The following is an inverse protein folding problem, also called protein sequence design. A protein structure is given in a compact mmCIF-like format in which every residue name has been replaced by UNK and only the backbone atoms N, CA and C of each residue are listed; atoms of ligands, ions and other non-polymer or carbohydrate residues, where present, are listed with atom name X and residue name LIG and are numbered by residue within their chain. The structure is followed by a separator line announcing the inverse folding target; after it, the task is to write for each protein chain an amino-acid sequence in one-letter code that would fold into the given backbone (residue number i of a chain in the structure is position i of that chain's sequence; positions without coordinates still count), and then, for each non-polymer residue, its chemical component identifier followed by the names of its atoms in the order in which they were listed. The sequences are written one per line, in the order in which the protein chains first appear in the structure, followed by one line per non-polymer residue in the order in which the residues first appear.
data_IF_009058336537
#
_entry.id   IF_009058336537
#
_cell.length_a   1.000
_cell.length_b   1.000
_cell.length_c   1.000
_cell.angle_alpha   90.00
_cell.angle_beta   90.00
_cell.angle_gamma   90.00
#
_symmetry.space_group_name_H-M   'P 1'
#
loop_
_entity.id
_entity.type
_entity.pdbx_description
1 polymer ?
#
# COMPACT_ATOMS: atom_id res chain seq x y z
N UNK A 1 1.69 -30.10 -13.17
CA UNK A 1 1.90 -29.13 -12.12
C UNK A 1 1.84 -30.08 -10.42
N UNK A 2 3.22 -30.41 -10.43
CA UNK A 2 3.55 -31.42 -9.04
C UNK A 2 4.77 -30.76 -8.20
N UNK A 3 5.29 -29.20 -8.45
CA UNK A 3 5.50 -28.61 -7.55
C UNK A 3 5.20 -28.85 -6.05
N UNK A 4 5.88 -29.26 -4.88
CA UNK A 4 4.91 -29.10 -3.84
C UNK A 4 5.01 -28.18 -3.28
N UNK A 5 4.49 -27.22 -2.74
CA UNK A 5 4.37 -25.85 -1.58
C UNK A 5 5.42 -25.96 -0.59
N UNK A 6 6.46 -24.97 -0.70
CA UNK A 6 7.48 -24.78 0.06
C UNK A 6 7.45 -24.18 1.23
N UNK A 7 5.88 -23.37 1.57
CA UNK A 7 5.49 -23.25 2.42
C UNK A 7 5.06 -24.60 3.50
N UNK A 8 5.11 -25.85 3.24
CA UNK A 8 4.31 -26.64 3.60
C UNK A 8 4.84 -27.69 3.91
N UNK A 9 6.18 -27.58 3.43
CA UNK A 9 7.44 -28.97 3.69
C UNK A 9 7.84 -28.49 4.91
N UNK A 10 7.86 -29.72 5.88
CA UNK A 10 7.97 -30.03 6.77
C UNK A 10 9.07 -29.05 8.04
N UNK A 11 10.44 -28.77 7.19
CA UNK A 11 11.40 -28.52 7.61
C UNK A 11 11.28 -26.64 7.67
N UNK A 12 10.51 -26.14 6.49
CA UNK A 12 10.32 -24.97 6.37
C UNK A 12 8.82 -24.34 7.51
N UNK A 13 7.93 -25.41 7.46
CA UNK A 13 6.52 -25.20 8.42
C UNK A 13 7.24 -25.24 10.12
N UNK A 14 7.78 -26.09 10.40
CA UNK A 14 8.34 -26.02 12.15
C UNK A 14 9.03 -24.68 12.03
N UNK A 15 9.97 -24.47 11.03
CA UNK A 15 10.76 -23.12 11.27
C UNK A 15 10.12 -21.80 11.69
N UNK A 16 9.14 -21.27 10.49
CA UNK A 16 8.17 -20.31 10.72
C UNK A 16 7.16 -20.18 11.36
N UNK A 17 6.25 -21.34 12.39
CA UNK A 17 5.48 -21.33 12.76
C UNK A 17 6.07 -21.45 14.58
N UNK A 18 6.27 -20.38 15.43
CA UNK A 18 7.33 -20.55 16.42
C UNK A 18 6.07 -21.25 17.76
N UNK A 19 4.61 -21.20 17.07
CA UNK A 19 3.44 -21.63 18.15
C UNK A 19 3.38 -23.42 17.54
N UNK A 20 4.19 -24.12 16.50
CA UNK A 20 3.89 -25.06 16.02
C UNK A 20 4.09 -26.36 17.66
N UNK A 21 3.17 -26.88 17.18
CA UNK A 21 3.00 -28.41 18.15
C UNK A 21 2.58 -29.23 17.70
N UNK A 22 3.15 -30.54 17.26
CA UNK A 22 3.14 -32.05 16.81
C UNK A 22 2.02 -32.82 17.14
N UNK A 23 1.61 -32.23 18.73
CA UNK A 23 0.04 -33.33 19.18
C UNK A 23 -0.90 -32.46 19.03
N UNK A 24 -0.47 -31.31 18.58
CA UNK A 24 -1.64 -30.24 17.98
C UNK A 24 -2.42 -30.58 16.31
N UNK A 25 -3.56 -31.05 15.90
CA UNK A 25 -3.92 -31.39 14.66
C UNK A 25 -4.11 -29.72 13.72
N UNK A 26 -3.25 -29.49 13.27
CA UNK A 26 -3.30 -28.90 12.36
C UNK A 26 -4.31 -28.39 11.04
N UNK A 27 -4.87 -27.37 10.74
CA UNK A 27 -6.06 -27.27 9.58
C UNK A 27 -5.27 -26.46 8.50
N UNK A 28 -5.28 -26.47 7.41
CA UNK A 28 -4.20 -25.30 6.84
C UNK A 28 -5.10 -25.59 5.37
N UNK A 29 -5.31 -24.44 4.50
CA UNK A 29 -5.40 -23.99 3.21
C UNK A 29 -3.72 -23.43 2.60
N UNK A 30 -3.31 -23.55 1.52
CA UNK A 30 -2.09 -22.64 1.13
C UNK A 30 -3.00 -22.44 -0.40
N UNK A 31 -2.05 -20.73 -0.70
CA UNK A 31 -2.64 -20.48 -2.21
C UNK A 31 -0.94 -20.25 -2.97
N UNK A 32 -0.94 -20.44 -4.21
CA UNK A 32 -0.12 -19.82 -4.72
C UNK A 32 -0.46 -19.41 -6.00
N UNK A 33 -0.21 -18.33 -6.23
CA UNK A 33 -0.10 -17.18 -7.12
C UNK A 33 0.89 -16.02 -7.53
N UNK A 34 0.84 -15.37 -8.91
CA UNK A 34 1.82 -14.55 -9.19
C UNK A 34 1.30 -13.21 -9.14
N UNK A 35 2.23 -12.23 -8.90
CA UNK A 35 1.75 -11.04 -8.72
C UNK A 35 2.26 -9.93 -9.72
N UNK A 36 1.40 -9.06 -10.66
CA UNK A 36 2.26 -8.29 -11.46
C UNK A 36 3.12 -7.00 -11.64
N UNK A 37 3.75 -7.73 -9.80
CA UNK A 37 5.10 -6.94 -9.73
C UNK A 37 5.97 -7.18 -8.81
N UNK A 38 6.97 -7.21 -8.48
CA UNK A 38 7.86 -7.81 -7.33
C UNK A 38 7.79 -6.77 -6.05
N UNK A 39 7.35 -7.64 -5.39
CA UNK A 39 7.53 -6.94 -4.36
C UNK A 39 9.29 -7.11 -3.47
N UNK A 40 9.56 -6.01 -2.50
CA UNK A 40 11.11 -5.80 -2.84
C UNK A 40 11.28 -6.40 -1.62
N UNK A 41 11.11 -8.12 -1.23
CA UNK A 41 11.44 -8.94 -0.18
C UNK A 41 12.69 -10.14 -1.03
N UNK A 42 13.45 -10.52 -0.26
CA UNK A 42 14.45 -11.06 -0.50
C UNK A 42 13.54 -12.95 -0.47
N UNK A 43 14.11 -13.06 -1.96
CA UNK A 43 13.91 -14.67 -2.32
C UNK A 43 13.78 -15.62 -1.54
N UNK A 44 12.52 -16.02 -1.28
CA UNK A 44 12.19 -17.37 0.31
C UNK A 44 11.57 -16.55 1.13
N UNK A 45 11.93 -15.27 1.64
CA UNK A 45 11.41 -14.68 2.82
C UNK A 45 10.28 -15.55 3.45
N UNK A 46 9.86 -15.45 4.18
CA UNK A 46 8.57 -15.72 4.82
C UNK A 46 8.09 -15.13 6.21
N UNK A 47 6.97 -14.37 5.91
CA UNK A 47 6.53 -13.86 7.59
C UNK A 47 5.16 -14.11 7.76
N UNK A 48 4.63 -14.59 9.04
CA UNK A 48 3.76 -14.61 9.58
C UNK A 48 2.81 -13.86 10.40
N UNK A 49 1.42 -13.96 9.89
CA UNK A 49 0.99 -12.56 10.62
C UNK A 49 -0.68 -12.98 11.30
N UNK A 50 -0.51 -12.73 12.40
CA UNK A 50 -1.35 -13.33 13.28
C UNK A 50 -2.43 -12.50 13.25
N UNK A 51 -4.31 -12.53 12.86
CA UNK A 51 -5.16 -11.49 12.70
C UNK A 51 -5.94 -12.34 13.90
N UNK A 52 -6.48 -11.85 14.67
CA UNK A 52 -7.58 -12.08 15.66
C UNK A 52 -7.26 -13.72 15.76
N UNK A 53 -8.46 -14.57 15.22
CA UNK A 53 -8.72 -16.00 15.27
C UNK A 53 -7.61 -17.06 14.31
N UNK A 54 -7.04 -16.60 13.25
CA UNK A 54 -6.53 -16.32 12.56
C UNK A 54 -4.83 -16.19 12.07
N UNK A 55 -4.10 -16.90 11.63
CA UNK A 55 -2.71 -16.92 10.84
C UNK A 55 -2.61 -17.15 9.53
N UNK A 56 -1.90 -16.12 9.25
CA UNK A 56 -1.28 -16.27 7.61
C UNK A 56 0.15 -16.22 7.32
N UNK A 57 0.61 -17.27 7.07
CA UNK A 57 2.08 -17.31 6.77
C UNK A 57 2.46 -16.86 4.98
N UNK A 58 2.74 -16.15 4.60
CA UNK A 58 3.37 -16.00 3.38
C UNK A 58 4.84 -16.33 3.29
N UNK A 59 5.03 -16.72 1.88
CA UNK A 59 6.24 -16.78 1.81
C UNK A 59 6.58 -16.13 0.22
N UNK A 60 7.57 -15.39 0.03
CA UNK A 60 7.87 -14.49 -1.14
C UNK A 60 8.89 -14.93 -2.10
N UNK A 61 8.46 -15.81 -2.97
CA UNK A 61 9.31 -16.20 -3.86
C UNK A 61 9.62 -15.28 -5.55
N UNK A 62 10.81 -15.09 -6.04
CA UNK A 62 11.04 -13.89 -6.91
C UNK A 62 11.05 -14.89 -8.17
N UNK A 63 10.79 -14.50 -9.33
CA UNK A 63 9.99 -15.64 -10.64
C UNK A 63 10.61 -13.75 -11.55
N UNK A 64 11.77 -14.73 -12.23
CA UNK A 64 12.11 -13.78 -13.41
C UNK A 64 11.81 -14.37 -14.57
N UNK A 65 10.43 -14.12 -15.35
CA UNK A 65 10.02 -14.63 -16.80
C UNK A 65 10.71 -14.00 -18.05
N UNK A 66 10.69 -14.47 -18.71
CA UNK A 66 11.26 -14.69 -20.03
C UNK A 66 9.71 -14.12 -20.73
N UNK A 67 9.37 -12.77 -21.18
CA UNK A 67 7.99 -12.78 -21.51
C UNK A 67 8.11 -13.50 -22.75
N UNK A 68 7.11 -14.22 -23.23
CA UNK A 68 6.60 -15.42 -24.47
C UNK A 68 6.33 -14.47 -26.03
N UNK A 69 6.76 -12.82 -25.59
CA UNK A 69 6.38 -12.24 -26.79
C UNK A 69 7.94 -10.62 -27.17
N UNK A 70 8.47 -11.62 -26.39
CA UNK A 70 10.05 -11.11 -26.31
C UNK A 70 10.62 -11.14 -28.09
N UNK A 71 10.57 -12.83 -28.50
CA UNK A 71 10.55 -12.80 -30.02
C UNK A 71 9.87 -11.86 -31.08
N UNK A 72 8.62 -10.98 -30.66
CA UNK A 72 7.85 -10.52 -31.45
C UNK A 72 7.65 -8.71 -31.03
N UNK A 73 8.13 -8.24 -30.40
CA UNK A 73 8.32 -7.01 -29.60
C UNK A 73 9.80 -6.71 -28.76
N UNK A 74 10.16 -5.49 -28.61
CA UNK A 74 11.61 -5.36 -27.88
C UNK A 74 10.88 -4.92 -26.60
N UNK A 75 11.25 -5.87 -25.81
CA UNK A 75 10.75 -5.73 -24.31
C UNK A 75 12.38 -5.66 -23.61
N UNK A 76 11.90 -4.30 -23.19
CA UNK A 76 13.67 -3.63 -22.62
C UNK A 76 14.06 -4.66 -21.41
N UNK A 77 13.52 -5.74 -20.45
CA UNK A 77 13.98 -6.33 -19.43
C UNK A 77 12.76 -7.39 -18.97
N UNK A 78 13.37 -8.40 -18.67
CA UNK A 78 12.47 -9.73 -18.54
C UNK A 78 12.06 -9.44 -17.14
N UNK A 79 10.43 -9.85 -17.30
CA UNK A 79 9.68 -9.35 -15.95
C UNK A 79 9.99 -10.05 -14.42
N UNK A 80 10.73 -9.42 -13.69
CA UNK A 80 10.25 -9.63 -12.31
C UNK A 80 9.05 -9.63 -11.51
N UNK A 81 9.03 -10.63 -11.21
CA UNK A 81 7.36 -11.08 -10.33
C UNK A 81 7.68 -11.67 -9.13
N UNK A 82 6.65 -11.08 -8.25
CA UNK A 82 7.02 -12.19 -6.82
C UNK A 82 5.55 -12.88 -6.83
N UNK A 83 5.98 -14.42 -6.86
CA UNK A 83 5.32 -15.79 -6.68
C UNK A 83 4.83 -15.49 -4.60
N UNK A 84 3.38 -15.55 -4.70
CA UNK A 84 3.35 -15.20 -3.16
C UNK A 84 2.79 -17.41 -2.73
N UNK A 85 3.48 -17.55 -1.90
CA UNK A 85 2.68 -18.87 -1.53
C UNK A 85 1.84 -18.21 0.30
N UNK A 86 0.72 -18.55 0.14
CA UNK A 86 0.23 -18.14 1.11
C UNK A 86 -0.34 -19.16 2.04
N UNK A 87 -0.03 -19.36 3.03
CA UNK A 87 -1.34 -20.79 4.29
C UNK A 87 -1.85 -19.77 4.88
N UNK A 88 -2.28 -19.99 5.14
CA UNK A 88 -3.70 -20.09 6.54
C UNK A 88 -4.40 -21.26 7.31
N UNK A 89 -4.15 -20.67 8.30
CA UNK A 89 -4.33 -22.06 9.36
C UNK A 89 -6.07 -21.25 10.13
N UNK A 90 -6.15 -22.25 9.64
CA UNK A 90 -7.81 -22.89 9.97
C UNK A 90 -8.38 -23.25 11.36
N UNK A 91 -9.33 -22.83 12.17
CA UNK A 91 -9.77 -23.52 12.95
C UNK A 91 -11.12 -24.86 11.85
N UNK A 92 -11.04 -25.59 13.53
CA UNK A 92 -11.75 -27.34 13.03
C UNK A 92 -13.15 -26.96 12.05
N UNK A 93 -14.30 -25.76 12.54
CA UNK A 93 -15.35 -25.77 12.06
C UNK A 93 -15.28 -24.66 10.22
N UNK A 94 -14.44 -23.95 10.04
CA UNK A 94 -14.02 -23.69 8.55
C UNK A 94 -13.51 -24.88 7.81
N UNK A 95 -12.37 -25.44 7.92
CA UNK A 95 -11.78 -26.73 7.68
C UNK A 95 -13.52 -27.85 7.30
N UNK A 96 -14.01 -28.08 8.22
CA UNK A 96 -15.27 -28.87 8.06
C UNK A 96 -16.23 -28.30 7.28
N UNK A 97 -16.48 -27.13 6.72
CA UNK A 97 -16.80 -26.29 5.73
C UNK A 97 -16.49 -26.40 4.41
N UNK A 98 -15.29 -25.99 4.64
CA UNK A 98 -14.24 -26.55 3.30
C UNK A 98 -14.64 -28.19 2.90
N UNK A 99 -14.76 -29.04 3.84
CA UNK A 99 -14.50 -30.34 3.21
C UNK A 99 -16.10 -30.73 3.31
N UNK A 100 -16.85 -30.16 3.60
CA UNK A 100 -18.21 -30.46 3.11
C UNK A 100 -18.57 -29.91 1.50
N UNK A 101 -17.95 -28.62 1.14
CA UNK A 101 -18.16 -28.13 -0.09
C UNK A 101 -17.50 -28.92 -0.69
N UNK A 102 -16.18 -29.18 -0.73
CA UNK A 102 -15.30 -30.45 -1.63
C UNK A 102 -16.05 -31.31 -2.03
N UNK A 103 -16.40 -31.99 -0.56
CA UNK A 103 -17.32 -33.39 -1.30
C UNK A 103 -18.61 -33.02 -2.04
N UNK A 104 -19.37 -32.33 -2.01
CA UNK A 104 -20.35 -31.39 -2.55
C UNK A 104 -20.32 -31.47 -3.77
N UNK A 105 -19.39 -31.79 -4.97
CA UNK A 105 -19.10 -31.26 -6.26
C UNK A 105 -19.77 -29.84 -6.71
N UNK A 106 -19.88 -28.78 -5.73
CA UNK A 106 -20.66 -27.50 -5.85
C UNK A 106 -19.48 -26.83 -6.86
N UNK A 107 -20.02 -26.55 -7.80
CA UNK A 107 -18.85 -25.65 -8.50
C UNK A 107 -19.01 -24.20 -7.71
N UNK A 108 -19.93 -24.33 -6.57
CA UNK A 108 -19.90 -22.86 -5.97
C UNK A 108 -18.37 -22.79 -4.54
N UNK A 109 -17.45 -22.68 -5.03
CA UNK A 109 -15.94 -22.64 -4.19
C UNK A 109 -16.16 -21.58 -2.96
N UNK A 110 -17.49 -21.06 -2.52
CA UNK A 110 -17.76 -19.48 -1.90
C UNK A 110 -16.63 -19.92 -0.42
N UNK A 111 -16.68 -21.07 0.02
CA UNK A 111 -15.52 -20.66 1.39
C UNK A 111 -14.09 -20.78 1.44
N UNK A 112 -13.53 -21.02 -0.66
CA UNK A 112 -12.17 -21.17 -0.74
C UNK A 112 -11.72 -19.82 -0.81
N UNK A 113 -13.23 -18.94 -1.97
CA UNK A 113 -13.35 -17.61 -2.29
C UNK A 113 -12.98 -16.93 -1.17
N UNK A 114 -13.50 -16.97 -0.46
CA UNK A 114 -13.69 -16.05 0.63
C UNK A 114 -12.53 -16.16 1.98
N UNK A 115 -11.50 -17.46 1.63
CA UNK A 115 -10.49 -17.40 2.38
C UNK A 115 -9.48 -17.48 1.63
N UNK A 116 -9.59 -16.64 0.29
CA UNK A 116 -9.07 -15.89 -0.69
C UNK A 116 -8.99 -14.76 -0.71
N UNK A 117 -9.98 -14.11 -0.52
CA UNK A 117 -10.33 -12.78 -0.20
C UNK A 117 -9.71 -12.38 1.00
N UNK A 118 -10.14 -12.83 2.23
CA UNK A 118 -9.57 -12.87 3.84
C UNK A 118 -8.01 -12.91 3.31
N UNK A 119 -6.96 -13.59 2.81
CA UNK A 119 -5.66 -13.60 2.57
C UNK A 119 -5.10 -12.27 1.58
N UNK A 120 -5.87 -12.30 0.87
CA UNK A 120 -5.74 -10.43 -0.07
C UNK A 120 -5.51 -9.91 0.67
N UNK A 121 -6.91 -9.65 1.03
CA UNK A 121 -6.59 -8.29 2.28
C UNK A 121 -5.54 -8.17 3.01
N UNK A 122 -5.07 -9.57 3.33
CA UNK A 122 -3.64 -9.30 4.52
C UNK A 122 -2.75 -9.40 3.96
N UNK A 123 -2.62 -9.75 2.43
CA UNK A 123 -1.07 -9.09 1.43
C UNK A 123 -1.20 -7.54 1.13
N UNK A 124 -2.69 -7.26 0.75
CA UNK A 124 -3.09 -5.72 0.64
C UNK A 124 -2.17 -4.76 1.60
N UNK A 125 -2.44 -5.20 3.03
CA UNK A 125 -2.16 -4.42 4.27
C UNK A 125 -0.98 -4.58 4.30
N UNK A 126 -0.21 -5.70 4.33
CA UNK A 126 1.59 -5.91 4.29
C UNK A 126 2.01 -5.14 3.21
N UNK A 127 1.33 -5.11 1.83
CA UNK A 127 1.87 -4.24 0.54
C UNK A 127 1.76 -2.75 1.00
N UNK A 128 0.52 -1.91 1.70
CA UNK A 128 0.91 -0.93 1.38
C UNK A 128 1.30 -0.24 3.05
N UNK A 129 1.64 -1.50 4.04
CA UNK A 129 2.59 -0.88 5.10
C UNK A 129 4.23 -0.57 4.38
N UNK A 130 4.20 -1.59 3.50
CA UNK A 130 5.35 -1.58 2.68
C UNK A 130 5.76 -0.10 2.25
N UNK A 131 4.11 0.16 0.98
CA UNK A 131 4.70 1.60 0.13
C UNK A 131 4.64 2.36 1.52
N UNK A 132 3.89 2.85 2.49
CA UNK A 132 4.26 3.86 3.28
C UNK A 132 5.61 3.74 4.00
N UNK A 133 6.24 2.86 4.51
CA UNK A 133 6.80 3.20 5.21
C UNK A 133 8.74 2.81 4.65
N UNK A 134 8.41 2.65 3.11
CA UNK A 134 9.68 2.45 2.47
C UNK A 134 9.85 3.40 0.67
N UNK A 135 8.30 3.87 0.68
CA UNK A 135 8.08 5.04 -0.67
C UNK A 135 8.45 3.90 -1.63
N UNK A 136 8.00 2.52 -1.66
CA UNK A 136 7.84 1.92 -3.01
C UNK A 136 6.40 2.25 -3.93
N UNK A 137 7.03 2.93 -4.86
CA UNK A 137 6.11 3.86 -5.74
C UNK A 137 5.61 2.71 -6.82
N UNK A 138 6.06 1.55 -6.94
CA UNK A 138 5.59 0.76 -7.97
C UNK A 138 4.46 -0.96 -7.39
N UNK A 139 4.80 -0.37 -6.03
CA UNK A 139 3.80 -1.08 -5.27
C UNK A 139 2.57 -0.26 -5.49
N UNK A 140 1.39 -1.27 -5.50
CA UNK A 140 -0.24 -1.22 -4.72
C UNK A 140 -0.71 -2.50 -4.42
N UNK A 141 -2.06 -2.12 -3.96
CA UNK A 141 -2.73 -2.89 -3.05
C UNK A 141 -3.68 -3.52 -4.64
N UNK A 142 -3.93 -4.97 -4.53
CA UNK A 142 -4.33 -5.78 -5.55
C UNK A 142 -6.18 -6.24 -5.46
N UNK A 143 -6.66 -6.39 -6.20
CA UNK A 143 -7.71 -7.07 -6.31
C UNK A 143 -7.90 -8.37 -7.07
N UNK A 144 -8.68 -9.26 -7.02
CA UNK A 144 -8.71 -10.77 -7.96
C UNK A 144 -8.45 -10.17 -9.27
N UNK A 145 -8.90 -9.36 -9.72
CA UNK A 145 -8.62 -9.16 -11.08
C UNK A 145 -7.39 -8.40 -11.32
N UNK A 146 -6.41 -8.38 -10.30
CA UNK A 146 -5.15 -7.37 -10.72
C UNK A 146 -3.77 -8.41 -10.47
N UNK A 147 -3.91 -9.88 -9.94
CA UNK A 147 -3.19 -10.95 -9.86
C UNK A 147 -2.57 -11.94 -11.53
N UNK A 148 -1.50 -12.01 -11.93
CA UNK A 148 -0.87 -12.03 -13.05
C UNK A 148 -1.34 -13.87 -13.40
N UNK A 149 -1.84 -14.44 -12.89
CA UNK A 149 -1.98 -15.63 -12.46
C UNK A 149 -3.67 -16.52 -12.17
N UNK A 150 -3.91 -17.55 -12.35
CA UNK A 150 -5.18 -18.26 -12.18
C UNK A 150 -4.49 -18.84 -10.84
N UNK A 151 -5.19 -18.46 -9.08
CA UNK A 151 -4.62 -18.90 -8.30
C UNK A 151 -4.56 -20.23 -7.97
N UNK A 152 -3.74 -20.94 -7.34
CA UNK A 152 -4.12 -22.30 -7.53
C UNK A 152 -4.10 -22.55 -5.66
N UNK A 153 -5.02 -23.53 -5.18
CA UNK A 153 -4.92 -24.40 -3.72
C UNK A 153 -4.69 -25.68 -3.40
N UNK A 154 -4.41 -25.75 -2.14
CA UNK A 154 -4.66 -26.63 -1.56
C UNK A 154 -4.72 -27.10 -0.30
N UNK A 155 -5.36 -28.37 0.27
CA UNK A 155 -6.26 -28.10 1.69
C UNK A 155 -5.34 -28.92 2.14
N UNK A 156 -4.67 -28.89 3.77
CA UNK A 156 -3.94 -29.97 4.09
C UNK A 156 -4.62 -30.07 5.63
N UNK A 157 -3.93 -31.35 6.31
CA UNK A 157 -4.03 -31.28 7.55
C UNK A 157 -2.26 -32.03 8.06
N UNK A 158 -2.26 -30.82 9.37
CA UNK A 158 -0.73 -31.45 9.90
C UNK A 158 -1.23 -31.55 11.19
N UNK A 159 -0.49 -33.23 11.25
CA UNK A 159 -0.75 -34.17 13.01
C UNK A 159 0.79 -35.04 12.68
N UNK A 160 1.14 -35.14 14.09
CA UNK A 160 2.58 -36.05 14.24
C UNK A 160 3.67 -36.25 13.24
N UNK A 161 3.73 -34.99 12.57
CA UNK A 161 4.80 -34.31 11.51
C UNK A 161 4.23 -35.36 10.52
N UNK A 162 3.32 -35.53 10.14
CA UNK A 162 2.61 -36.23 8.87
C UNK A 162 1.59 -34.87 8.04
N UNK A 163 2.17 -34.26 7.31
CA UNK A 163 0.93 -33.53 6.56
C UNK A 163 0.33 -34.30 5.33
N UNK A 164 -0.93 -34.32 5.03
CA UNK A 164 -1.45 -35.30 4.57
C UNK A 164 -2.91 -34.10 3.41
N UNK A 165 -2.61 -34.00 2.10
CA UNK A 165 -3.50 -33.56 1.50
C UNK A 165 -4.91 -33.72 1.40
N UNK A 166 -5.69 -32.68 1.50
CA UNK A 166 -7.03 -33.42 1.40
C UNK A 166 -7.75 -32.72 0.00
N UNK A 167 -7.57 -31.89 -0.75
CA UNK A 167 -8.25 -30.94 -1.67
C UNK A 167 -7.02 -30.65 -2.36
N UNK A 168 -6.86 -30.11 -3.37
CA UNK A 168 -6.73 -28.76 -4.76
C UNK A 168 -7.63 -28.47 -5.41
N UNK A 169 -6.97 -27.61 -6.22
CA UNK A 169 -7.43 -26.91 -7.59
C UNK A 169 -7.23 -25.77 -7.91
N UNK A 170 -8.16 -25.05 -8.24
CA UNK A 170 -7.68 -23.72 -9.42
C UNK A 170 -8.85 -22.91 -8.96
N UNK A 171 -8.55 -21.38 -8.66
CA UNK A 171 -9.69 -20.24 -8.33
C UNK A 171 -9.62 -19.28 -9.90
N UNK A 172 -10.93 -19.85 -10.55
CA UNK A 172 -10.59 -18.88 -11.57
C UNK A 172 -11.45 -17.75 -11.38
N UNK A 173 -10.62 -16.65 -11.47
CA UNK A 173 -11.13 -15.42 -11.28
C UNK A 173 -11.33 -14.68 -13.22
N UNK A 174 -12.24 -13.73 -13.57
CA UNK A 174 -12.89 -13.78 -14.58
C UNK A 174 -11.64 -12.58 -14.85
N UNK A 175 -11.15 -12.64 -16.05
CA UNK A 175 -9.75 -12.48 -16.60
C UNK A 175 -9.44 -10.37 -17.12
N UNK A 176 -9.20 -9.98 -16.58
CA UNK A 176 -8.03 -8.93 -16.02
C UNK A 176 -7.14 -8.10 -17.17
N UNK A 177 -7.06 -7.34 -17.10
CA UNK A 177 -6.12 -6.14 -17.21
C UNK A 177 -5.45 -5.28 -16.33
N UNK A 178 -3.94 -5.40 -15.85
CA UNK A 178 -3.62 -4.43 -15.26
C UNK A 178 -1.84 -4.88 -15.63
N UNK A 179 -1.00 -3.67 -15.32
CA UNK A 179 0.26 -3.39 -16.17
C UNK A 179 1.26 -3.57 -14.97
N UNK A 180 2.44 -3.81 -15.44
CA UNK A 180 3.21 -4.53 -14.45
C UNK A 180 4.67 -3.34 -14.32
N UNK A 181 4.68 -2.88 -13.40
CA UNK A 181 5.93 -1.64 -12.66
C UNK A 181 7.09 -2.33 -11.87
N UNK A 182 7.91 -2.14 -12.65
CA UNK A 182 9.31 -3.52 -11.23
C UNK A 182 10.06 -2.22 -10.31
N UNK A 183 9.82 -2.75 -9.05
CA UNK A 183 10.85 -2.04 -8.16
C UNK A 183 12.13 -2.79 -7.96
N UNK A 184 13.49 -2.10 -8.36
CA UNK A 184 14.63 -2.89 -8.18
C UNK A 184 15.17 -3.19 -7.16
N UNK A 185 14.67 -2.02 -6.13
CA UNK A 185 15.37 -2.31 -5.06
C UNK A 185 15.54 -4.13 -3.95
N UNK A 186 16.01 -4.17 -2.89
CA UNK A 186 15.54 -5.16 -2.35
C UNK A 186 15.80 -4.88 -0.77
N UNK A 187 14.60 -5.12 0.13
CA UNK A 187 14.82 -4.68 1.38
C UNK A 187 15.84 -5.30 2.41
N UNK A 188 16.77 -4.97 2.46
CA UNK A 188 17.39 -5.96 3.83
C UNK A 188 16.88 -6.55 4.82
N UNK A 189 17.54 -7.64 5.41
CA UNK A 189 16.82 -8.43 6.20
C UNK A 189 16.39 -7.87 7.56
N UNK A 190 17.17 -6.91 7.94
CA UNK A 190 16.86 -6.07 9.21
C UNK A 190 15.25 -5.15 8.59
N UNK A 191 14.78 -4.87 7.94
CA UNK A 191 14.07 -4.44 7.43
C UNK A 191 12.49 -5.48 7.25
N UNK A 192 12.89 -6.14 6.77
CA UNK A 192 11.94 -7.12 6.71
C UNK A 192 11.20 -8.20 7.96
N UNK A 193 12.50 -7.96 8.76
CA UNK A 193 12.05 -8.78 10.61
C UNK A 193 10.90 -7.87 11.40
N UNK A 194 10.93 -6.44 10.94
CA UNK A 194 10.34 -5.31 11.09
C UNK A 194 8.51 -5.39 10.64
N UNK A 195 8.66 -6.30 9.82
CA UNK A 195 7.24 -5.70 8.85
C UNK A 195 5.84 -6.25 10.13
N UNK A 196 5.56 -7.08 11.22
CA UNK A 196 4.51 -7.35 11.67
C UNK A 196 4.31 -5.88 12.19
N UNK A 197 5.25 -4.93 13.21
CA UNK A 197 5.39 -3.90 13.67
C UNK A 197 4.55 -2.85 12.70
N UNK A 198 5.30 -2.84 11.32
CA UNK A 198 4.84 -1.73 10.08
C UNK A 198 3.50 -2.30 10.22
N UNK A 199 2.97 -3.28 10.14
CA UNK A 199 1.96 -3.74 9.71
C UNK A 199 1.11 -3.39 11.19
N UNK A 200 0.83 -3.46 11.99
CA UNK A 200 -0.34 -2.43 13.27
C UNK A 200 0.47 -1.19 13.29
N UNK A 201 1.39 -0.45 13.09
CA UNK A 201 1.55 0.95 12.94
C UNK A 201 0.75 1.59 11.86
N UNK A 202 0.50 0.74 10.53
CA UNK A 202 -0.22 1.20 9.34
C UNK A 202 -1.42 0.77 9.76
N UNK A 203 -2.76 0.39 10.54
CA UNK A 203 -3.41 0.45 11.27
C UNK A 203 -3.98 1.47 11.54
N UNK A 204 -3.34 2.28 12.51
CA UNK A 204 -2.97 3.51 13.02
C UNK A 204 -2.50 4.82 12.21
N UNK A 205 -2.24 4.53 11.01
CA UNK A 205 -1.38 5.36 10.14
C UNK A 205 -2.38 7.05 9.73
N UNK A 206 -1.95 7.78 10.80
CA UNK A 206 -2.61 8.77 10.30
C UNK A 206 -2.59 9.23 8.65
N UNK A 207 -4.15 9.88 7.87
CA UNK A 207 -4.11 10.25 6.36
C UNK A 207 -3.34 9.34 5.84
N UNK A 208 -3.26 7.78 6.03
CA UNK A 208 -2.97 6.71 5.11
C UNK A 208 -3.28 6.76 3.34
N UNK A 209 -4.49 7.11 3.24
CA UNK A 209 -5.52 7.90 2.15
C UNK A 209 -4.86 8.40 1.26
N UNK A 210 -3.94 9.78 1.89
CA UNK A 210 -3.76 10.64 1.03
C UNK A 210 -2.55 10.06 0.47
N UNK A 211 -1.36 10.14 1.25
CA UNK A 211 -0.35 8.79 0.74
C UNK A 211 -0.27 7.64 -0.07
N UNK A 212 -1.33 7.18 -0.07
CA UNK A 212 -1.59 5.83 -1.19
C UNK A 212 -2.25 6.85 -2.44
N UNK A 213 -2.89 7.62 -2.71
CA UNK A 213 -3.27 8.42 -4.03
C UNK A 213 -2.25 8.89 -4.44
N UNK A 214 -1.18 9.79 -3.63
CA UNK A 214 -0.08 10.50 -3.80
C UNK A 214 0.75 9.13 -4.63
N UNK A 215 0.82 8.06 -4.12
CA UNK A 215 1.56 7.02 -5.08
C UNK A 215 0.61 6.41 -5.83
N UNK A 216 -0.30 6.20 -6.32
CA UNK A 216 -0.94 6.02 -7.62
C UNK A 216 -0.75 7.00 -8.58
N UNK A 217 -0.63 8.32 -8.26
CA UNK A 217 -0.45 9.28 -9.25
C UNK A 217 0.77 9.17 -9.72
N UNK A 218 1.91 9.18 -8.95
CA UNK A 218 3.58 8.58 -9.55
C UNK A 218 3.56 7.71 -10.57
N UNK A 219 2.94 6.36 -9.99
CA UNK A 219 2.75 5.28 -10.48
C UNK A 219 2.10 5.59 -11.59
N UNK A 220 0.65 6.47 -12.27
CA UNK A 220 0.30 7.02 -13.16
C UNK A 220 0.66 7.49 -14.37
N UNK A 221 1.92 8.69 -13.37
CA UNK A 221 2.52 9.40 -14.71
C UNK A 221 3.64 8.64 -15.03
N UNK A 222 4.29 7.36 -14.23
CA UNK A 222 5.23 6.43 -15.21
C UNK A 222 4.41 5.63 -16.20
N UNK A 223 3.11 5.50 -16.42
CA UNK A 223 2.58 4.54 -16.97
C UNK A 223 1.80 5.46 -18.46
N UNK A 224 2.29 7.11 -18.22
CA UNK A 224 1.85 8.14 -19.27
C UNK A 224 0.27 8.28 -19.12
N UNK A 225 -0.31 7.79 -17.86
CA UNK A 225 -1.83 8.41 -17.53
C UNK A 225 -1.57 9.98 -17.07
N UNK A 226 -1.25 10.47 -17.85
CA UNK A 226 -1.40 11.71 -17.58
C UNK A 226 -2.43 12.63 -16.88
N UNK A 227 -3.66 12.21 -16.78
CA UNK A 227 -4.90 12.88 -16.44
C UNK A 227 -5.07 12.13 -14.95
N UNK A 228 -4.98 10.74 -14.81
CA UNK A 228 -5.28 9.94 -13.26
C UNK A 228 -4.33 10.58 -12.64
N UNK A 229 -2.79 10.53 -12.96
CA UNK A 229 -1.69 11.29 -12.27
C UNK A 229 -2.44 12.79 -11.55
N UNK A 230 -3.07 13.77 -12.29
CA UNK A 230 -3.24 14.97 -11.98
C UNK A 230 -4.53 14.55 -11.49
N UNK A 231 -5.58 13.97 -11.19
CA UNK A 231 -6.60 13.71 -10.58
C UNK A 231 -6.34 12.93 -9.09
N UNK A 232 -5.65 11.57 -9.08
CA UNK A 232 -4.90 11.11 -7.82
C UNK A 232 -4.44 12.23 -7.20
N UNK A 233 -3.53 13.03 -7.68
CA UNK A 233 -2.48 13.86 -6.44
C UNK A 233 -3.10 15.14 -6.64
N UNK A 234 -4.26 15.81 -7.25
CA UNK A 234 -5.06 16.36 -6.34
C UNK A 234 -5.97 15.94 -5.58
N UNK A 235 -6.72 15.04 -5.18
CA UNK A 235 -7.17 14.23 -4.15
C UNK A 235 -6.19 13.99 -3.27
N UNK A 236 -4.98 13.78 -3.48
CA UNK A 236 -4.15 13.13 -2.28
C UNK A 236 -3.69 14.62 -1.74
N UNK A 237 -3.42 15.52 -2.42
CA UNK A 237 -3.17 16.90 -1.71
C UNK A 237 -4.16 17.72 -0.46
N UNK A 238 -5.03 17.61 -1.32
CA UNK A 238 -6.77 18.24 -0.80
C UNK A 238 -6.75 17.36 0.15
N UNK A 239 -6.68 15.95 0.20
CA UNK A 239 -6.64 14.95 1.37
C UNK A 239 -5.96 15.37 2.95
N UNK A 240 -4.61 15.76 2.22
CA UNK A 240 -3.27 16.13 3.33
C UNK A 240 -3.99 16.89 3.91
N UNK A 241 -4.03 18.39 3.44
CA UNK A 241 -4.34 19.77 3.99
C UNK A 241 -5.50 19.95 4.87
N UNK A 242 -6.50 19.42 4.32
CA UNK A 242 -7.69 19.12 5.26
C UNK A 242 -7.16 18.19 6.36
N UNK A 243 -6.62 17.26 6.49
CA UNK A 243 -6.18 16.52 7.49
C UNK A 243 -5.71 16.98 8.49
N UNK A 244 -4.05 18.17 8.51
CA UNK A 244 -3.47 18.91 8.87
C UNK A 244 -4.56 19.95 9.43
N UNK A 245 -5.35 20.58 9.34
CA UNK A 245 -6.17 21.31 9.46
C UNK A 245 -6.68 21.17 10.70
N UNK A 246 -7.59 19.98 10.49
CA UNK A 246 -8.64 19.00 11.36
C UNK A 246 -7.71 18.66 12.57
N UNK A 247 -6.82 18.10 12.48
CA UNK A 247 -6.09 17.71 13.41
C UNK A 247 -4.96 19.05 14.39
N UNK A 248 -5.20 20.39 13.71
CA UNK A 248 -4.55 21.68 14.58
C UNK A 248 -5.68 21.67 15.24
N UNK A 249 -7.37 21.61 14.82
CA UNK A 249 -8.29 22.30 15.81
C UNK A 249 -8.40 21.38 16.55
N UNK A 250 -8.16 20.05 16.32
CA UNK A 250 -8.80 18.70 17.64
C UNK A 250 -8.01 19.02 18.38
N UNK A 251 -6.66 19.12 18.47
CA UNK A 251 -5.12 18.97 19.30
C UNK A 251 -4.86 19.94 19.87
N UNK A 252 -4.38 21.49 19.30
CA UNK A 252 -4.23 22.72 19.73
C UNK A 252 -5.62 23.30 20.18
N UNK A 253 -6.41 23.31 19.66
CA UNK A 253 -7.98 24.06 19.79
C UNK A 253 -9.28 23.49 20.85
N UNK A 254 -8.45 21.97 21.05
CA UNK A 254 -9.72 20.86 21.63
C UNK A 254 -11.00 21.47 20.45
N UNK A 255 -11.21 21.66 19.74
CA UNK A 255 -12.47 21.27 18.96
C UNK A 255 -12.59 19.77 18.39
N UNK A 256 -14.29 19.24 18.37
CA UNK A 256 -14.99 17.82 18.32
C UNK A 256 -14.69 17.78 16.72
N UNK A 257 -14.60 16.71 16.10
CA UNK A 257 -13.52 16.54 14.43
C UNK A 257 -15.34 16.82 14.15
N UNK A 258 -16.37 17.27 14.26
CA UNK A 258 -17.08 17.45 13.56
C UNK A 258 -16.94 19.06 12.97
N UNK A 259 -16.76 19.63 14.02
CA UNK A 259 -16.60 21.04 14.42
C UNK A 259 -15.21 21.50 13.88
N UNK A 260 -14.25 20.63 13.96
CA UNK A 260 -12.96 20.73 12.47
C UNK A 260 -13.35 20.64 11.27
N UNK A 261 -14.25 19.28 11.35
CA UNK A 261 -14.25 19.37 9.35
C UNK A 261 -15.08 20.31 9.00
N UNK A 262 -15.68 20.93 9.95
CA UNK A 262 -16.56 22.51 9.40
C UNK A 262 -15.53 23.57 8.96
N UNK A 263 -14.50 23.86 9.22
CA UNK A 263 -13.33 24.89 9.24
C UNK A 263 -12.59 24.47 8.13
N UNK A 264 -12.95 22.85 7.60
CA UNK A 264 -12.17 22.18 6.01
C UNK A 264 -13.61 22.00 4.78
N UNK A 265 -14.84 22.79 5.54
CA UNK A 265 -15.77 22.46 4.14
C UNK A 265 -15.59 23.15 2.73
N UNK A 266 -14.51 24.33 2.90
CA UNK A 266 -14.24 24.47 1.25
C UNK A 266 -12.80 24.23 1.59
N UNK A 267 -12.21 24.08 0.71
CA UNK A 267 -10.95 23.55 0.38
C UNK A 267 -10.66 24.82 0.47
N UNK A 268 -10.54 26.18 -1.02
CA UNK A 268 -9.87 27.32 -0.42
C UNK A 268 -9.23 27.87 1.26
N UNK A 269 -10.71 27.79 1.90
CA UNK A 269 -10.45 28.14 2.84
C UNK A 269 -9.77 27.15 3.48
N UNK A 270 -9.77 25.94 3.58
CA UNK A 270 -8.53 25.19 4.29
C UNK A 270 -7.36 25.59 3.84
N UNK A 271 -6.74 26.56 3.02
CA UNK A 271 -5.53 26.83 2.74
C UNK A 271 -5.98 28.48 3.24
N UNK A 272 -6.49 29.46 3.21
CA UNK A 272 -6.21 30.93 3.05
C UNK A 272 -6.40 31.14 4.91
N UNK A 273 -7.70 30.78 5.42
CA UNK A 273 -8.47 30.75 6.21
C UNK A 273 -7.68 30.32 8.05
N UNK A 274 -7.20 29.10 6.92
CA UNK A 274 -6.70 27.84 8.28
C UNK A 274 -5.05 27.22 8.21
N UNK A 275 -4.44 26.76 7.01
CA UNK A 275 -3.19 26.39 6.66
C UNK A 275 -2.33 27.40 7.09
N UNK A 276 -2.47 28.37 6.33
CA UNK A 276 -1.44 29.69 6.47
C UNK A 276 -1.52 30.41 7.50
N UNK A 277 -2.56 30.93 8.34
CA UNK A 277 -2.36 31.86 9.38
C UNK A 277 -2.31 31.02 10.82
N UNK A 278 -2.77 29.57 10.41
CA UNK A 278 -2.52 29.14 11.74
C UNK A 278 -1.88 27.86 12.02
N UNK A 279 -1.57 27.18 10.88
CA UNK A 279 -0.34 25.86 10.98
C UNK A 279 1.06 26.60 10.34
N UNK A 280 0.98 27.35 9.25
CA UNK A 280 2.11 27.64 8.73
C UNK A 280 2.79 28.88 9.39
N UNK A 281 2.03 29.92 9.55
CA UNK A 281 2.52 31.31 10.66
C UNK A 281 2.26 30.44 11.74
N UNK A 282 1.49 30.55 12.47
CA UNK A 282 0.90 30.01 14.06
C UNK A 282 2.14 29.33 14.58
N UNK A 283 2.21 27.88 13.80
CA UNK A 283 3.41 27.24 14.23
C UNK A 283 4.83 27.56 14.11
N UNK A 284 4.99 29.03 13.39
CA UNK A 284 6.09 29.57 12.65
C UNK A 284 6.91 27.95 11.99
N UNK A 285 6.37 27.49 10.96
CA UNK A 285 6.97 26.77 10.44
C UNK A 285 8.27 27.14 9.56
N UNK A 286 9.46 26.43 9.65
CA UNK A 286 10.59 26.44 8.59
C UNK A 286 10.58 26.60 7.63
N UNK A 287 10.84 27.35 6.15
CA UNK A 287 10.30 27.66 4.98
C UNK A 287 9.10 27.81 4.86
N UNK A 288 8.53 28.42 6.23
CA UNK A 288 7.15 28.47 5.50
C UNK A 288 7.04 29.69 4.60
N UNK A 289 7.38 30.37 4.38
CA UNK A 289 6.99 31.58 2.95
C UNK A 289 6.92 30.72 1.38
N UNK A 290 8.16 29.82 1.30
CA UNK A 290 8.45 28.81 0.33
C UNK A 290 7.36 27.79 0.17
N UNK A 291 6.57 27.81 1.26
CA UNK A 291 5.68 26.43 1.30
C UNK A 291 4.23 27.09 0.54
N UNK A 292 4.18 28.38 1.25
CA UNK A 292 3.11 29.52 1.03
C UNK A 292 3.04 29.53 -0.68
N UNK A 293 4.11 29.80 -1.23
CA UNK A 293 4.33 30.12 -2.47
C UNK A 293 3.70 29.24 -3.55
N UNK A 294 4.73 27.76 -2.97
CA UNK A 294 3.93 26.36 -3.60
C UNK A 294 2.84 26.11 -3.66
N UNK A 295 2.32 26.62 -2.39
CA UNK A 295 0.28 26.29 -2.16
C UNK A 295 -0.01 27.20 -3.23
N UNK A 296 -0.04 28.33 -3.06
CA UNK A 296 -0.38 29.80 -3.95
C UNK A 296 -0.55 29.35 -5.97
N UNK A 297 1.14 28.56 -5.80
CA UNK A 297 0.90 28.18 -7.57
C UNK A 297 0.46 27.19 -7.65
N UNK A 298 0.24 26.15 -6.91
CA UNK A 298 -0.91 25.05 -6.62
C UNK A 298 -2.41 25.33 -7.18
N UNK A 299 -2.89 26.22 -6.44
CA UNK A 299 -4.43 26.72 -6.37
C UNK A 299 -4.16 27.51 -7.43
N UNK A 300 -3.63 28.40 -8.21
CA UNK A 300 -3.97 29.43 -8.76
C UNK A 300 -3.42 28.55 -10.11
N UNK A 301 -2.80 27.97 -10.28
CA UNK A 301 -1.90 27.42 -11.85
C UNK A 301 -2.54 25.98 -11.74
N UNK A 302 -2.71 25.53 -10.95
CA UNK A 302 -3.24 23.84 -11.44
C UNK A 302 -4.43 23.09 -10.58
N UNK A 303 -5.14 23.65 -9.79
CA UNK A 303 -6.59 23.54 -8.97
C UNK A 303 -7.43 23.28 -9.57
N UNK A 304 -7.56 24.09 -10.58
CA UNK A 304 -9.07 23.38 -11.90
C UNK A 304 -8.83 22.53 -13.04
N UNK A 305 -7.17 21.84 -12.86
CA UNK A 305 -7.14 21.16 -13.76
C UNK A 305 -7.82 19.56 -13.78
N UNK A 306 -8.58 19.17 -12.69
CA UNK A 306 -9.13 18.07 -12.34
C UNK A 306 -10.68 18.30 -13.19
N UNK A 307 -10.88 19.75 -12.92
CA UNK A 307 -12.80 20.25 -13.45
C UNK A 307 -12.51 19.88 -15.12
N UNK A 308 -11.39 20.42 -15.45
CA UNK A 308 -11.10 20.50 -17.25
C UNK A 308 -11.18 19.02 -17.32
N UNK A 309 -10.31 18.25 -16.81
CA UNK A 309 -10.36 16.43 -16.92
C UNK A 309 -11.47 16.05 -17.01
N UNK A 310 -12.44 15.64 -15.90
CA UNK A 310 -13.52 15.25 -15.68
C UNK A 310 -14.72 15.88 -16.04
N UNK A 311 -14.37 17.17 -16.35
CA UNK A 311 -15.87 18.02 -16.86
C UNK A 311 -15.57 18.40 -18.02
N UNK A 312 -14.44 18.16 -18.64
CA UNK A 312 -14.16 19.15 -20.46
C UNK A 312 -13.27 18.59 -21.11
N UNK A 313 -13.37 17.05 -20.76
CA UNK A 313 -12.52 16.34 -21.68
C UNK A 313 -10.96 16.66 -21.70
N UNK A 314 -10.59 17.18 -20.59
CA UNK A 314 -8.92 17.74 -21.37
C UNK A 314 -7.99 16.44 -21.29
N UNK A 315 -7.00 16.60 -21.77
CA UNK A 315 -6.04 15.74 -21.87
C UNK A 315 -4.62 16.65 -21.11
N UNK A 316 -3.94 16.62 -20.29
CA UNK A 316 -2.90 16.86 -19.72
C UNK A 316 -1.46 15.98 -20.67
N UNK A 317 -0.38 17.12 -20.96
CA UNK A 317 0.62 16.72 -21.38
C UNK A 317 1.30 16.12 -20.34
N UNK A 318 2.66 15.44 -20.99
CA UNK A 318 3.64 14.87 -19.78
C UNK A 318 3.97 16.25 -18.91
N UNK A 319 4.33 17.27 -20.19
CA UNK A 319 5.07 18.27 -18.95
C UNK A 319 4.00 18.96 -17.82
N UNK A 320 3.15 19.36 -18.21
CA UNK A 320 1.97 19.60 -17.45
C UNK A 320 1.50 18.21 -15.95
N UNK A 321 1.51 16.86 -15.92
CA UNK A 321 1.10 16.12 -15.11
C UNK A 321 2.68 16.53 -14.49
N UNK A 322 3.56 16.00 -15.09
CA UNK A 322 5.09 16.58 -14.34
C UNK A 322 5.17 17.87 -13.55
N UNK A 323 4.55 18.49 -13.78
CA UNK A 323 4.92 20.05 -12.93
C UNK A 323 3.87 20.14 -12.02
N UNK A 324 2.89 19.61 -12.23
CA UNK A 324 1.91 19.07 -11.42
C UNK A 324 2.11 18.34 -10.19
N UNK A 325 2.89 17.29 -10.74
CA UNK A 325 3.15 16.05 -9.71
C UNK A 325 4.25 16.67 -8.55
N UNK A 326 5.33 17.70 -9.52
CA UNK A 326 6.26 17.80 -8.99
C UNK A 326 6.17 19.13 -7.67
N UNK A 327 5.19 19.81 -8.01
CA UNK A 327 4.30 20.69 -7.29
C UNK A 327 3.87 20.44 -5.68
N UNK A 328 2.65 18.67 -6.35
CA UNK A 328 2.51 18.43 -5.15
C UNK A 328 3.48 17.58 -4.18
N UNK A 329 4.41 16.97 -4.88
CA UNK A 329 5.08 16.51 -4.00
C UNK A 329 6.13 17.55 -3.09
N UNK A 330 6.55 18.30 -3.61
CA UNK A 330 7.40 19.57 -2.94
C UNK A 330 6.43 20.39 -2.03
N UNK A 331 5.05 20.39 -2.08
CA UNK A 331 4.40 20.66 -1.18
C UNK A 331 4.22 19.67 0.34
N UNK A 332 4.20 18.41 0.11
CA UNK A 332 4.48 17.15 1.18
C UNK A 332 5.80 17.58 1.61
N UNK A 333 6.54 17.37 0.45
CA UNK A 333 8.23 17.50 1.29
C UNK A 333 8.38 19.39 2.26
N UNK A 334 7.59 20.46 1.95
CA UNK A 334 7.61 21.48 2.74
C UNK A 334 6.89 21.42 4.10
N UNK A 335 5.68 21.06 4.27
CA UNK A 335 4.92 20.61 5.06
C UNK A 335 5.58 19.69 5.98
N UNK A 336 5.66 18.62 5.69
CA UNK A 336 6.64 17.49 5.95
C UNK A 336 7.83 17.57 7.19
N UNK A 337 8.35 18.97 6.28
CA UNK A 337 9.92 19.07 7.09
C UNK A 337 9.81 20.69 8.21
N UNK A 338 8.82 21.22 7.86
CA UNK A 338 8.16 22.65 8.53
C UNK A 338 7.56 21.93 9.79
N UNK A 339 6.41 20.63 9.92
CA UNK A 339 5.92 19.82 11.35
C UNK A 339 7.26 19.65 11.66
N UNK A 340 8.62 19.15 11.32
CA UNK A 340 9.26 18.17 12.18
C UNK A 340 10.68 18.77 12.80
N UNK A 341 10.73 20.27 11.97
CA UNK A 341 11.83 20.68 12.67
C UNK A 341 10.93 22.17 12.95
N UNK A 342 9.94 22.57 13.11
CA UNK A 342 9.39 24.06 13.75
C UNK A 342 10.19 23.36 15.50
N UNK A 343 10.27 24.76 16.21
CA UNK A 343 11.00 24.85 17.59
C UNK A 343 9.36 25.21 18.06
N UNK A 344 8.33 25.56 17.85
CA UNK A 344 6.94 25.56 18.61
C UNK A 344 6.43 24.21 19.05
N UNK A 345 6.20 23.90 20.56
CA UNK A 345 5.53 23.34 21.14
C UNK A 345 4.16 22.95 21.10
N UNK A 346 3.44 22.03 20.41
CA UNK A 346 2.09 21.75 20.22
C UNK A 346 1.86 20.66 20.33
N UNK A 347 0.53 20.84 20.43
CA UNK A 347 -0.14 19.23 20.67
C UNK A 347 -0.01 18.44 19.35
N UNK A 348 -0.75 19.05 18.11
CA UNK A 348 -0.34 18.66 17.02
C UNK A 348 0.85 18.33 16.63
N UNK A 349 1.44 19.50 16.52
CA UNK A 349 2.87 18.95 15.63
C UNK A 349 3.57 17.57 16.99
N UNK A 350 3.52 17.49 17.93
CA UNK A 350 3.56 15.86 18.70
C UNK A 350 2.93 15.60 18.45
N UNK A 351 1.92 15.19 18.24
CA UNK A 351 0.93 14.10 17.43
C UNK A 351 1.56 13.60 15.78
N UNK A 352 1.86 14.80 15.54
CA UNK A 352 2.32 14.59 14.41
C UNK A 352 3.41 13.39 14.15
N UNK A 353 4.34 14.03 14.91
CA UNK A 353 6.24 13.67 14.79
C UNK A 353 6.21 12.19 15.65
N UNK A 354 5.00 11.94 15.94
CA UNK A 354 4.84 10.38 16.73
C UNK A 354 4.16 9.67 15.71
N UNK A 355 3.78 9.69 14.46
CA UNK A 355 2.89 8.72 13.62
C UNK A 355 3.71 9.28 12.31
N UNK A 356 4.46 10.22 11.63
CA UNK A 356 4.82 10.47 10.76
C UNK A 356 6.22 10.44 10.92
N UNK A 357 7.00 9.45 10.30
CA UNK A 357 8.45 9.77 9.90
C UNK A 357 9.03 10.58 9.26
N UNK A 358 10.19 10.74 9.59
CA UNK A 358 10.94 12.05 9.01
C UNK A 358 11.34 11.74 7.46
N UNK A 359 11.09 12.80 6.93
CA UNK A 359 10.99 12.49 5.08
C UNK A 359 12.68 12.12 4.64
N UNK A 360 12.76 11.54 3.64
CA UNK A 360 13.78 11.63 2.52
C UNK A 360 15.22 12.24 2.57
N UNK A 361 15.88 12.08 2.10
CA UNK A 361 17.14 12.50 2.00
C UNK A 361 17.49 13.84 0.56
N UNK A 362 16.03 14.15 0.72
CA UNK A 362 15.92 15.20 -0.40
C UNK A 362 16.39 16.93 0.06
N UNK A 363 17.12 17.07 -0.53
CA UNK A 363 17.66 18.55 -0.23
C UNK A 363 16.49 19.76 -0.07
N UNK A 364 15.90 20.12 1.11
CA UNK A 364 15.06 20.87 1.44
C UNK A 364 15.79 22.37 0.94
N UNK A 365 16.46 22.93 1.07
CA UNK A 365 17.36 24.01 0.03
C UNK A 365 17.01 24.19 -0.95
N UNK A 366 16.97 22.80 -1.38
CA UNK A 366 17.00 22.46 -2.93
C UNK A 366 15.47 22.89 -2.98
N UNK A 367 14.13 22.23 -2.45
CA UNK A 367 12.55 22.76 -2.68
C UNK A 367 12.60 24.35 -2.51
N UNK A 368 13.10 24.63 -1.38
CA UNK A 368 12.62 25.76 -0.90
C UNK A 368 13.06 27.41 -2.11
N UNK A 369 14.23 26.98 -2.61
CA UNK A 369 14.89 27.59 -3.65
C UNK A 369 14.03 27.92 -4.51
N UNK A 370 12.97 27.21 -5.14
CA UNK A 370 12.39 26.71 -5.88
C UNK A 370 11.16 28.02 -6.66
N UNK A 371 10.59 28.34 -4.67
CA UNK A 371 9.63 29.07 -4.41
C UNK A 371 9.87 30.49 -3.56
N UNK A 372 11.31 31.00 -3.68
CA UNK A 372 11.59 32.16 -3.02
C UNK A 372 12.42 32.89 -4.30
#
# INVERSE_FOLDING_TARGET
MDKEFNTIQEKTFKKYNPKFNANNKLYLITFRYLLPFRIPFINGNTTMIDIEEKAVLFQFLQSSERDSMEDRVFIYRPLKRTIIESTIFLNRDDFKRLKREANSGSMNTSEISNLFDFQLKVLNNLIESTIIKFNHYNLYSLNKGELSSVPFYKTYTFYADTCTEFNHGAIFLDYFKGLEINENATLDNKKFFHINQYYEDYKIFPNKHSVLLLGDAQRNFDLCDYNSTIINAQTSVETFIKFIVENYYIYDKNLSKDDAKNKTSKFKNSIYDHLFPKVIDGLNLPSGEALKNCLNIYYYDYYDFRNEIVHNGYNASEKEAKDFLTTILDIYTLISYGLNNTGVSSNFVNYYKSHYFSSSGTSINGVANKYL
#
